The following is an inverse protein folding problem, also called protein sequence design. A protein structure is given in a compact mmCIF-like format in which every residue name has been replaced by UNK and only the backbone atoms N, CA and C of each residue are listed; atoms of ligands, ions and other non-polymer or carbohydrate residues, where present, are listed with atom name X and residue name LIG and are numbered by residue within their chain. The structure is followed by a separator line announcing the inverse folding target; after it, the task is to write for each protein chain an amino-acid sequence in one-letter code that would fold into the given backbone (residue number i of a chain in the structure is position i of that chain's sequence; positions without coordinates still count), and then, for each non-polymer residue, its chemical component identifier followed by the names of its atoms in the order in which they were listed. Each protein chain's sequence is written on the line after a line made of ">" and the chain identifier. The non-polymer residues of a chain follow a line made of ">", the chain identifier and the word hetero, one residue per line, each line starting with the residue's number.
data_IF_912050613807
#
_entry.id   IF_912050613807
#
_cell.length_a   1.000
_cell.length_b   1.000
_cell.length_c   1.000
_cell.angle_alpha   90.00
_cell.angle_beta   90.00
_cell.angle_gamma   90.00
#
_symmetry.space_group_name_H-M   'P 1'
#
loop_
_entity.id
_entity.type
_entity.pdbx_description
1 polymer ?
#
# COMPACT_ATOMS: atom_id res chain seq x y z
N UNK A 1 -14.43 -4.01 -6.41
CA UNK A 1 -13.66 -3.31 -5.23
C UNK A 1 -13.79 -4.46 -4.30
N UNK A 2 -13.07 -5.37 -3.38
CA UNK A 2 -13.32 -6.53 -2.78
C UNK A 2 -13.61 -5.92 -1.32
N UNK A 3 -14.63 -6.25 -1.22
CA UNK A 3 -15.40 -5.61 0.67
C UNK A 3 -14.34 -5.90 0.99
N UNK A 4 -13.59 -6.56 1.90
CA UNK A 4 -12.45 -6.96 2.68
C UNK A 4 -11.73 -5.55 2.44
N UNK A 5 -10.71 -5.21 1.54
CA UNK A 5 -9.81 -5.00 0.77
C UNK A 5 -10.61 -3.01 1.56
N UNK A 6 -12.01 -2.53 1.41
CA UNK A 6 -12.57 -1.72 1.29
C UNK A 6 -12.54 -1.36 2.90
N UNK A 7 -13.10 -2.58 3.47
CA UNK A 7 -13.06 -2.16 5.18
C UNK A 7 -11.63 -2.12 5.60
N UNK A 8 -10.78 -2.86 5.65
CA UNK A 8 -9.53 -2.55 5.90
C UNK A 8 -8.78 -1.02 5.74
N UNK A 9 -9.12 -0.71 4.20
CA UNK A 9 -8.98 1.31 4.12
C UNK A 9 -9.87 1.92 5.20
N UNK A 10 -10.91 1.49 5.03
CA UNK A 10 -12.02 2.48 6.15
C UNK A 10 -11.38 2.75 7.77
N UNK A 11 -10.76 1.29 8.08
CA UNK A 11 -10.09 1.24 9.50
C UNK A 11 -8.68 2.12 9.70
N UNK A 12 -7.64 2.36 8.80
CA UNK A 12 -7.08 2.62 8.11
C UNK A 12 -7.71 4.43 8.43
N UNK A 13 -8.21 4.59 7.55
CA UNK A 13 -8.94 6.28 7.27
C UNK A 13 -9.22 6.63 8.95
N UNK A 14 -10.01 5.87 9.42
CA UNK A 14 -10.34 6.61 10.82
C UNK A 14 -9.31 6.43 11.34
N UNK A 15 -8.29 5.74 11.71
CA UNK A 15 -6.85 6.54 12.43
C UNK A 15 -6.29 7.59 11.86
N UNK A 16 -6.40 7.34 11.02
CA UNK A 16 -5.52 8.93 10.35
C UNK A 16 -6.17 9.89 10.53
N UNK A 17 -8.01 10.41 10.45
CA UNK A 17 -8.45 10.73 11.37
C UNK A 17 -8.48 11.37 12.53
N UNK A 18 -8.49 9.99 13.66
CA UNK A 18 -8.27 10.10 14.52
C UNK A 18 -7.10 10.84 15.42
N UNK A 19 -5.88 10.51 14.86
CA UNK A 19 -4.41 10.87 15.23
C UNK A 19 -4.40 12.43 14.62
N UNK A 20 -5.01 12.86 13.77
CA UNK A 20 -4.62 14.29 12.88
C UNK A 20 -4.00 14.42 11.88
N UNK A 21 -2.90 13.00 11.31
CA UNK A 21 -2.27 12.83 10.38
C UNK A 21 -2.63 12.84 9.11
N UNK A 22 -1.22 13.62 8.07
CA UNK A 22 -2.20 13.52 6.67
C UNK A 22 -2.11 12.16 5.93
N UNK A 23 -1.52 11.08 6.45
CA UNK A 23 -1.51 9.52 5.98
C UNK A 23 -0.66 8.83 6.48
N UNK A 24 -1.10 7.38 6.12
CA UNK A 24 -0.17 6.82 6.96
C UNK A 24 0.90 5.46 5.72
N UNK A 25 1.85 5.63 6.11
CA UNK A 25 2.88 4.31 4.80
C UNK A 25 3.03 3.53 6.08
N UNK A 26 2.84 2.29 5.48
CA UNK A 26 2.86 1.10 5.63
C UNK A 26 3.70 0.35 5.13
N UNK A 27 4.59 -0.37 5.33
CA UNK A 27 5.84 -0.57 5.21
C UNK A 27 6.33 -2.29 5.63
N UNK A 28 6.85 -3.39 4.49
CA UNK A 28 6.65 -4.50 4.84
C UNK A 28 6.02 -5.38 3.84
N UNK A 29 6.02 -6.85 3.52
CA UNK A 29 4.98 -7.71 3.05
C UNK A 29 3.98 -7.92 3.56
N UNK A 30 3.99 -8.43 4.93
CA UNK A 30 2.72 -8.33 5.76
C UNK A 30 1.83 -7.38 5.75
N UNK A 31 2.31 -6.28 5.90
CA UNK A 31 1.18 -5.08 5.59
C UNK A 31 0.84 -4.96 4.28
N UNK A 32 1.50 -5.44 3.30
CA UNK A 32 0.95 -5.17 1.76
C UNK A 32 0.17 -6.54 1.59
N UNK A 33 0.32 -7.65 2.00
CA UNK A 33 -0.93 -8.34 2.22
C UNK A 33 -1.95 -8.47 2.63
N UNK A 34 -1.61 -7.90 4.07
CA UNK A 34 -2.88 -7.65 4.57
C UNK A 34 -3.79 -6.77 3.99
N UNK A 35 -3.39 -5.43 3.47
CA UNK A 35 -3.99 -4.56 3.15
C UNK A 35 -4.50 -4.68 1.68
N UNK A 36 -4.33 -5.40 1.24
CA UNK A 36 -4.57 -6.16 -0.19
C UNK A 36 -5.41 -7.33 -0.30
N UNK A 37 -5.84 -7.22 0.63
CA UNK A 37 -6.77 -8.92 0.91
C UNK A 37 -5.81 -10.27 0.32
N UNK A 38 -4.52 -10.38 0.42
CA UNK A 38 -3.93 -11.72 -0.15
C UNK A 38 -3.37 -11.45 -1.34
N UNK A 39 -3.60 -9.97 -1.83
CA UNK A 39 -3.07 -9.92 -3.81
C UNK A 39 -1.53 -10.36 -3.46
N UNK A 40 -1.03 -11.25 -4.34
CA UNK A 40 0.37 -11.45 -4.38
C UNK A 40 1.00 -10.66 -4.68
N UNK A 41 2.30 -10.05 -4.46
CA UNK A 41 3.17 -9.89 -4.79
C UNK A 41 4.34 -9.64 -5.97
N UNK A 42 4.08 -11.23 -5.89
CA UNK A 42 4.57 -12.06 -7.69
C UNK A 42 4.74 -11.36 -8.29
N UNK A 43 4.05 -10.43 -8.91
CA UNK A 43 3.97 -9.66 -9.53
C UNK A 43 4.93 -8.14 -10.01
N UNK A 44 5.32 -7.68 -9.08
CA UNK A 44 5.74 -6.58 -8.44
C UNK A 44 7.60 -7.20 -7.80
N UNK A 45 7.36 -8.56 -7.33
CA UNK A 45 8.64 -9.34 -6.99
C UNK A 45 9.65 -9.62 -7.89
N UNK A 46 9.50 -9.16 -8.80
CA UNK A 46 10.91 -9.59 -9.68
C UNK A 46 11.80 -8.41 -9.91
N UNK A 47 11.84 -8.07 -9.39
CA UNK A 47 12.61 -6.78 -8.46
C UNK A 47 13.26 -7.36 -6.78
N UNK A 48 14.54 -7.90 -7.29
CA UNK A 48 14.91 -9.09 -6.00
C UNK A 48 15.10 -7.59 -4.45
N UNK A 49 15.07 -6.85 -4.81
CA UNK A 49 14.86 -5.80 -3.46
C UNK A 49 13.49 -5.01 -3.60
N UNK A 50 12.73 -5.14 -2.66
CA UNK A 50 11.81 -4.48 -2.02
C UNK A 50 11.09 -3.50 -2.27
N UNK A 51 9.83 -4.15 -2.44
CA UNK A 51 8.23 -3.09 -2.68
C UNK A 51 7.78 -3.80 -2.23
N UNK A 52 7.10 -3.43 -1.05
CA UNK A 52 5.92 -3.79 0.06
C UNK A 52 5.58 -2.39 0.59
N UNK A 53 5.47 -1.70 0.15
CA UNK A 53 5.15 -0.08 0.64
C UNK A 53 3.88 0.25 -0.03
N UNK A 54 2.97 0.57 1.23
CA UNK A 54 1.76 1.36 0.57
C UNK A 54 1.36 2.79 2.01
N UNK A 55 0.83 3.74 0.75
CA UNK A 55 0.79 5.19 1.43
C UNK A 55 -0.72 5.12 1.40
N UNK A 56 -1.01 5.17 2.53
CA UNK A 56 -2.74 5.66 2.56
C UNK A 56 -3.00 7.19 2.88
N UNK A 57 -4.26 7.82 2.52
CA UNK A 57 -4.33 9.10 2.76
C UNK A 57 -5.72 9.14 3.22
N UNK A 58 -6.90 10.10 3.71
CA UNK A 58 -7.95 10.04 3.74
C UNK A 58 -8.66 9.66 2.49
N UNK A 59 -8.51 10.13 1.25
CA UNK A 59 -9.29 10.15 -0.34
C UNK A 59 -8.33 8.82 -0.89
N UNK A 60 -7.09 8.83 -0.94
CA UNK A 60 -6.53 7.76 -1.32
C UNK A 60 -5.89 6.95 -1.23
N UNK A 61 -5.36 5.58 -2.31
CA UNK A 61 -4.26 4.85 -1.07
C UNK A 61 -3.41 4.54 -2.44
N UNK A 62 -2.16 4.05 -2.32
CA UNK A 62 -1.49 4.34 -3.37
C UNK A 62 -0.18 2.91 -3.42
N UNK A 63 0.07 2.12 -3.96
CA UNK A 63 1.21 1.17 -4.18
C UNK A 63 2.37 1.92 -4.37
N UNK A 64 3.50 2.15 -3.43
CA UNK A 64 4.76 2.88 -3.40
C UNK A 64 5.84 1.87 -4.03
N UNK A 65 6.05 2.41 -5.05
CA UNK A 65 7.17 1.34 -6.13
C UNK A 65 8.73 2.01 -5.91
N UNK A 66 9.26 1.52 -6.12
CA UNK A 66 10.96 2.16 -6.42
C UNK A 66 11.57 2.25 -8.19
N UNK A 67 10.85 3.36 -8.71
CA UNK A 67 11.30 3.25 -10.30
C UNK A 67 12.84 2.82 -10.33
N UNK A 68 13.27 1.76 -10.76
CA UNK A 68 13.76 0.77 -12.16
C UNK A 68 13.79 0.76 -13.38
N UNK A 69 12.74 2.05 -13.86
CA UNK A 69 12.86 1.72 -15.43
C UNK A 69 12.71 3.61 -15.60
N UNK A 70 13.36 4.06 -15.05
CA UNK A 70 13.56 5.65 -15.78
C UNK A 70 14.66 5.87 -16.55
N UNK A 71 15.03 4.67 -17.75
CA UNK A 71 15.72 5.14 -18.80
C UNK A 71 15.29 4.65 -20.12
N UNK A 72 14.26 5.43 -20.15
CA UNK A 72 13.73 5.15 -22.03
C UNK A 72 14.64 6.26 -22.88
N UNK A 73 15.22 5.30 -23.24
CA UNK A 73 16.36 5.68 -24.69
C UNK A 73 15.25 6.17 -25.43
#
# INVERSE_FOLDING_TARGET
>A
MNEEVSMKLGFIRQTISEIGIGGLRLRGTDWFTWATGGASPTVLLTAETGIAELLVTQEEAWVLTDEIELKRE
#
